data_IF_524255303512
#
_entry.id   IF_524255303512
#
_cell.length_a   1.000
_cell.length_b   1.000
_cell.length_c   1.000
_cell.angle_alpha   90.00
_cell.angle_beta   90.00
_cell.angle_gamma   90.00
#
_symmetry.space_group_name_H-M   'P 1'
#
loop_
_entity.id
_entity.type
_entity.pdbx_description
1 polymer ?
#
# COMPACT_ATOMS: atom_id res chain seq x y z
N UNK A 1 -24.17 18.13 -6.69
CA UNK A 1 -24.37 17.71 -5.59
C UNK A 1 -23.51 17.69 -4.83
N UNK A 2 -23.14 18.06 -3.57
CA UNK A 2 -21.84 17.81 -2.54
C UNK A 2 -21.81 16.26 -1.88
N UNK A 3 -21.02 15.89 -2.14
CA UNK A 3 -20.44 14.44 -1.80
C UNK A 3 -21.36 13.78 -0.37
N UNK A 4 -20.99 15.06 1.00
CA UNK A 4 -21.57 14.59 2.01
C UNK A 4 -23.13 14.61 1.94
N UNK A 5 -23.47 15.42 1.52
CA UNK A 5 -24.72 15.66 1.13
C UNK A 5 -25.62 13.85 0.48
N UNK A 6 -24.59 13.68 -0.52
CA UNK A 6 -25.23 12.61 -0.99
C UNK A 6 -25.03 11.00 0.00
N UNK A 7 -24.02 11.07 0.52
CA UNK A 7 -24.00 10.08 1.62
C UNK A 7 -24.85 10.28 2.36
N UNK A 8 -25.72 11.33 3.42
CA UNK A 8 -26.23 11.69 3.84
C UNK A 8 -27.69 10.90 3.26
N UNK A 9 -27.76 11.01 2.33
CA UNK A 9 -29.36 10.67 1.66
C UNK A 9 -28.76 9.32 1.22
N UNK A 10 -28.30 8.64 0.71
CA UNK A 10 -27.62 6.99 0.33
C UNK A 10 -27.85 6.42 2.09
N UNK A 11 -27.48 7.30 3.33
CA UNK A 11 -27.69 6.73 4.73
C UNK A 11 -29.37 6.23 4.85
N UNK A 12 -30.08 6.82 4.14
CA UNK A 12 -31.60 6.35 4.45
C UNK A 12 -32.25 6.71 5.84
N UNK A 13 -31.49 6.92 6.55
CA UNK A 13 -31.90 7.04 8.32
C UNK A 13 -31.16 5.51 8.73
N UNK A 14 -30.43 5.27 8.29
CA UNK A 14 -29.36 3.88 8.47
C UNK A 14 -28.35 4.19 9.14
N UNK A 15 -27.71 3.38 9.60
CA UNK A 15 -26.54 3.41 10.61
C UNK A 15 -25.32 3.49 9.33
N UNK A 16 -24.42 4.13 9.74
CA UNK A 16 -23.23 3.31 8.21
C UNK A 16 -22.61 2.78 8.96
N UNK A 17 -22.43 1.60 10.40
CA UNK A 17 -22.08 0.58 9.75
C UNK A 17 -23.05 -0.30 9.49
N UNK A 18 -24.27 -0.21 9.09
CA UNK A 18 -24.94 -1.39 8.42
C UNK A 18 -25.03 -1.15 6.83
N UNK A 19 -24.61 0.11 6.82
CA UNK A 19 -24.14 -0.02 5.06
C UNK A 19 -23.35 -0.91 4.45
N UNK A 20 -23.64 -2.13 3.44
CA UNK A 20 -22.80 -2.38 2.89
C UNK A 20 -22.92 -2.08 1.61
N UNK A 21 -23.27 -1.71 0.80
CA UNK A 21 -23.05 -0.61 -0.36
C UNK A 21 -22.86 0.41 -0.51
N UNK A 22 -22.53 1.39 -1.21
CA UNK A 22 -22.76 2.85 -1.19
C UNK A 22 -22.37 3.77 -2.26
N UNK A 23 -23.03 4.06 -3.16
CA UNK A 23 -22.71 4.77 -4.30
C UNK A 23 -23.18 6.16 -4.72
N UNK A 24 -21.87 7.00 -4.84
CA UNK A 24 -22.30 8.55 -4.37
C UNK A 24 -21.58 8.76 -5.98
N UNK A 25 -21.74 8.50 -7.22
CA UNK A 25 -21.42 9.05 -8.09
C UNK A 25 -21.81 9.96 -8.73
N UNK A 26 -21.15 10.90 -9.65
CA UNK A 26 -21.46 12.34 -10.11
C UNK A 26 -21.83 13.45 -8.78
N UNK A 27 -21.15 13.21 -7.76
CA UNK A 27 -21.33 13.93 -6.78
C UNK A 27 -19.71 15.19 -6.98
N UNK A 28 -19.95 16.28 -6.24
CA UNK A 28 -19.03 16.85 -6.26
C UNK A 28 -18.01 16.78 -4.75
N UNK A 29 -16.72 16.75 -4.99
CA UNK A 29 -15.86 16.58 -3.61
C UNK A 29 -15.61 18.36 -3.44
N UNK A 30 -15.53 19.01 -3.08
CA UNK A 30 -14.76 20.41 -2.93
C UNK A 30 -13.66 20.66 -2.82
N UNK A 31 -12.74 19.92 -2.07
CA UNK A 31 -10.81 20.05 -1.94
C UNK A 31 -10.16 19.21 -2.59
N UNK A 32 -11.09 18.33 -3.99
CA UNK A 32 -10.74 16.94 -4.10
C UNK A 32 -10.06 16.11 -4.04
N UNK A 33 -11.08 15.55 -2.40
CA UNK A 33 -11.13 14.64 -1.23
C UNK A 33 -12.18 13.75 -1.00
N UNK A 34 -11.85 12.63 -0.54
CA UNK A 34 -13.18 12.26 0.24
C UNK A 34 -13.96 12.99 1.28
N UNK A 35 -15.14 13.40 1.40
CA UNK A 35 -15.55 13.77 1.87
C UNK A 35 -17.04 13.15 2.84
N UNK A 36 -17.28 13.24 4.46
CA UNK A 36 -18.57 12.36 4.74
C UNK A 36 -18.89 10.71 4.66
N UNK A 37 -17.67 10.28 4.21
CA UNK A 37 -17.24 9.08 4.76
C UNK A 37 -16.14 8.70 6.16
N UNK A 38 -16.55 7.90 7.12
CA UNK A 38 -16.34 7.78 8.18
C UNK A 38 -15.90 6.32 8.60
N UNK A 39 -15.08 6.46 10.05
CA UNK A 39 -14.55 4.94 10.29
C UNK A 39 -15.58 3.85 10.45
N UNK A 40 -16.76 4.74 10.76
CA UNK A 40 -18.15 3.89 11.37
C UNK A 40 -18.70 2.99 10.27
N UNK A 41 -17.73 3.38 8.31
CA UNK A 41 -18.31 2.11 7.59
C UNK A 41 -18.29 0.64 7.37
N UNK A 42 -17.94 -0.12 8.77
CA UNK A 42 -17.46 -1.09 8.89
C UNK A 42 -17.74 -2.37 7.93
N UNK A 43 -19.02 -2.07 7.68
CA UNK A 43 -19.52 -3.36 6.44
C UNK A 43 -19.55 -3.40 5.65
N UNK A 44 -18.68 -2.07 5.09
CA UNK A 44 -18.93 -1.59 3.67
C UNK A 44 -18.17 -2.56 2.79
N UNK A 45 -18.77 -3.22 1.55
CA UNK A 45 -18.23 -4.09 0.97
C UNK A 45 -17.86 -3.98 -0.19
N UNK A 46 -18.64 -2.66 -0.81
CA UNK A 46 -18.74 -1.95 -2.29
C UNK A 46 -19.19 -0.60 -1.84
N UNK A 47 -18.18 0.31 -2.67
CA UNK A 47 -17.85 1.72 -2.74
C UNK A 47 -17.82 2.15 -3.90
N UNK A 48 -18.47 3.41 -4.61
CA UNK A 48 -18.92 3.36 -5.67
C UNK A 48 -18.63 4.95 -6.04
N UNK A 49 -17.37 5.66 -6.53
CA UNK A 49 -17.39 7.06 -6.00
C UNK A 49 -16.82 7.74 -7.57
N UNK A 50 -17.60 7.27 -8.59
CA UNK A 50 -17.12 7.51 -9.69
C UNK A 50 -17.72 9.23 -10.06
N UNK A 51 -16.72 10.04 -11.44
CA UNK A 51 -17.11 11.47 -11.77
C UNK A 51 -17.08 12.30 -10.52
N UNK A 52 -16.81 11.74 -9.90
CA UNK A 52 -16.85 13.12 -8.14
C UNK A 52 -15.67 13.95 -8.65
N UNK A 53 -14.55 14.00 -9.24
CA UNK A 53 -13.21 15.08 -9.16
C UNK A 53 -12.59 15.47 -7.74
N UNK A 54 -12.56 13.48 -7.92
CA UNK A 54 -11.28 13.35 -6.68
C UNK A 54 -9.94 13.42 -7.57
N UNK A 55 -8.86 14.08 -6.46
CA UNK A 55 -7.33 14.31 -6.98
C UNK A 55 -6.68 13.45 -5.72
N UNK A 56 -7.21 13.02 -4.66
CA UNK A 56 -6.53 12.59 -3.42
C UNK A 56 -7.50 11.91 -2.77
N UNK A 57 -7.02 10.70 -2.14
CA UNK A 57 -7.41 9.62 -1.13
C UNK A 57 -6.67 9.77 -0.06
N UNK A 58 -5.96 10.78 0.50
CA UNK A 58 -5.68 10.91 1.93
C UNK A 58 -6.60 10.80 3.14
N UNK A 59 -8.13 11.31 2.91
CA UNK A 59 -8.48 11.37 3.61
C UNK A 59 -10.09 10.32 3.89
N UNK A 60 -9.64 9.09 3.15
CA UNK A 60 -10.28 8.03 3.13
C UNK A 60 -10.02 6.83 4.34
N UNK A 61 -10.87 6.74 5.40
CA UNK A 61 -11.16 6.28 6.38
C UNK A 61 -10.65 4.80 6.11
N UNK A 62 -10.27 3.85 7.10
CA UNK A 62 -10.03 2.78 7.37
C UNK A 62 -11.65 1.75 6.73
N UNK A 63 -11.60 1.02 6.00
CA UNK A 63 -12.59 0.53 5.53
C UNK A 63 -11.90 -1.12 5.73
N UNK A 64 -12.13 -2.04 6.21
CA UNK A 64 -11.28 -3.33 6.54
C UNK A 64 -11.82 -4.22 5.90
N UNK A 65 -13.23 -3.75 5.65
CA UNK A 65 -14.38 -4.66 4.83
C UNK A 65 -14.78 -4.94 3.36
N UNK A 66 -14.11 -3.53 2.92
CA UNK A 66 -14.04 -2.92 1.34
C UNK A 66 -13.76 -4.08 0.14
N UNK A 67 -14.08 -4.67 -0.56
CA UNK A 67 -13.60 -5.92 -1.63
C UNK A 67 -13.58 -4.84 -2.71
N UNK A 68 -14.70 -4.12 -3.00
CA UNK A 68 -14.51 -3.50 -4.43
C UNK A 68 -15.09 -1.98 -4.37
N UNK A 69 -14.06 -1.51 -5.01
CA UNK A 69 -14.02 0.02 -5.28
C UNK A 69 -13.74 0.41 -6.94
N UNK A 70 -15.00 1.63 -7.08
CA UNK A 70 -14.98 2.01 -8.21
C UNK A 70 -14.42 3.92 -8.01
N UNK A 71 -13.18 4.05 -8.45
CA UNK A 71 -13.28 5.20 -8.73
C UNK A 71 -12.67 5.72 -10.50
N UNK A 72 -13.68 5.37 -10.87
CA UNK A 72 -13.34 5.59 -12.21
C UNK A 72 -13.62 6.91 -12.53
N UNK A 73 -13.39 7.66 -14.02
CA UNK A 73 -13.79 9.17 -14.16
C UNK A 73 -13.29 10.26 -13.22
N UNK A 74 -12.20 10.21 -12.32
CA UNK A 74 -11.80 11.17 -11.45
C UNK A 74 -10.60 11.59 -12.23
N UNK A 75 -9.54 12.37 -11.07
CA UNK A 75 -8.90 13.39 -11.70
C UNK A 75 -7.29 13.05 -10.73
N UNK A 76 -6.95 11.52 -10.12
CA UNK A 76 -6.29 10.73 -9.37
C UNK A 76 -4.85 10.89 -10.05
N UNK A 77 -4.11 11.56 -9.46
CA UNK A 77 -2.54 11.64 -10.01
C UNK A 77 -1.53 10.45 -9.87
N UNK A 78 -1.79 9.97 -8.65
CA UNK A 78 -1.08 9.47 -7.48
C UNK A 78 -1.44 8.92 -6.52
N UNK A 79 -0.76 8.24 -5.36
CA UNK A 79 -0.76 8.08 -3.70
C UNK A 79 -1.66 7.51 -3.85
N UNK A 80 -2.12 6.09 -4.43
CA UNK A 80 -2.63 5.11 -4.20
C UNK A 80 -2.89 3.87 -3.07
N UNK A 81 -1.05 4.49 -2.40
CA UNK A 81 -0.82 3.92 -1.43
C UNK A 81 -1.41 3.95 -0.17
N UNK A 82 -2.44 4.83 -0.16
CA UNK A 82 -3.47 4.81 1.00
C UNK A 82 -4.30 3.86 0.83
N UNK A 83 -4.89 3.53 -0.17
CA UNK A 83 -5.80 2.28 -0.59
C UNK A 83 -4.93 0.88 -0.13
N UNK A 84 -3.58 0.72 -0.09
CA UNK A 84 -3.52 -0.42 0.30
C UNK A 84 -3.43 -0.43 1.86
N UNK A 85 -3.32 0.46 2.61
CA UNK A 85 -2.79 0.63 4.06
C UNK A 85 -4.46 0.41 4.65
N UNK A 86 -5.61 1.48 4.09
CA UNK A 86 -7.10 1.31 4.09
C UNK A 86 -8.30 0.03 4.21
N UNK A 87 -7.53 -0.24 3.01
CA UNK A 87 -8.85 -1.15 2.24
C UNK A 87 -7.87 -2.73 2.08
N UNK A 88 -7.33 -3.35 2.85
CA UNK A 88 -6.20 -4.22 3.16
C UNK A 88 -6.93 -5.50 2.28
N UNK A 89 -8.50 -5.54 1.91
CA UNK A 89 -9.23 -6.77 1.58
C UNK A 89 -9.79 -6.17 0.27
N UNK A 90 -9.69 -5.53 -0.18
CA UNK A 90 -9.97 -5.19 -1.73
C UNK A 90 -9.28 -5.90 -2.70
N UNK A 91 -10.24 -6.65 -3.93
CA UNK A 91 -10.40 -7.54 -4.32
C UNK A 91 -9.96 -6.92 -5.78
N UNK A 92 -11.34 -5.89 -6.13
CA UNK A 92 -11.83 -5.02 -7.17
C UNK A 92 -11.15 -3.84 -7.46
N UNK A 93 -10.38 -2.96 -8.17
CA UNK A 93 -10.39 -1.53 -8.14
C UNK A 93 -10.18 -1.40 -9.67
N UNK A 94 -11.22 -0.23 -9.69
CA UNK A 94 -11.47 0.13 -10.99
C UNK A 94 -10.88 2.12 -11.22
N UNK A 95 -9.99 2.23 -11.98
CA UNK A 95 -8.88 3.41 -12.10
C UNK A 95 -9.43 4.24 -13.80
N UNK A 96 -10.00 3.35 -14.35
CA UNK A 96 -10.43 3.99 -15.78
C UNK A 96 -10.75 5.57 -15.29
N UNK A 97 -9.77 6.24 -16.42
CA UNK A 97 -10.39 7.62 -16.58
C UNK A 97 -9.46 8.53 -15.83
N UNK A 98 -9.09 8.10 -14.93
CA UNK A 98 -8.00 8.76 -13.98
C UNK A 98 -6.46 9.21 -14.45
N UNK A 99 -5.92 10.53 -14.00
CA UNK A 99 -4.61 10.89 -14.57
C UNK A 99 -3.07 10.38 -14.19
N UNK A 100 -3.54 8.52 -13.93
CA UNK A 100 -2.37 7.90 -13.07
C UNK A 100 -1.25 7.56 -14.57
N UNK A 101 -0.47 8.27 -14.29
CA UNK A 101 0.54 8.46 -15.45
C UNK A 101 1.57 7.31 -15.66
N UNK A 102 2.28 7.48 -14.33
CA UNK A 102 2.85 5.91 -13.41
C UNK A 102 2.80 4.92 -13.12
N UNK A 103 3.16 3.63 -13.42
CA UNK A 103 3.17 2.10 -13.49
C UNK A 103 3.33 1.91 -11.65
N UNK A 104 4.82 3.06 -11.27
CA UNK A 104 5.67 2.97 -9.86
C UNK A 104 4.36 2.95 -8.86
N UNK A 105 3.16 3.91 -9.18
CA UNK A 105 1.85 4.02 -8.09
C UNK A 105 1.34 2.66 -7.45
N UNK A 106 1.03 2.43 -8.36
CA UNK A 106 0.83 1.11 -8.33
C UNK A 106 1.77 -0.25 -8.20
N UNK A 107 2.92 -0.21 -8.15
CA UNK A 107 3.34 -0.76 -7.29
C UNK A 107 3.81 -0.90 -5.48
N UNK A 108 3.24 0.08 -5.25
CA UNK A 108 2.89 0.71 -3.98
C UNK A 108 1.44 0.15 -3.52
N UNK A 109 0.81 -0.47 -4.25
CA UNK A 109 -0.46 -1.47 -3.88
C UNK A 109 0.36 -2.89 -3.88
N UNK A 110 0.96 -3.47 -4.66
CA UNK A 110 1.46 -4.69 -4.65
C UNK A 110 1.95 -5.17 -3.63
N UNK A 111 3.51 -4.02 -3.32
CA UNK A 111 4.37 -4.19 -2.62
C UNK A 111 3.77 -4.35 -0.85
N UNK A 112 2.58 -3.64 -0.68
CA UNK A 112 2.12 -3.57 0.30
C UNK A 112 1.22 -5.09 0.68
N UNK A 113 1.20 -6.69 -0.55
CA UNK A 113 0.62 -7.40 -0.45
C UNK A 113 1.54 -9.03 -0.03
N UNK A 114 2.70 -8.72 -1.12
CA UNK A 114 3.82 -9.27 -0.93
C UNK A 114 5.09 -9.70 0.39
N UNK A 115 4.82 -8.58 1.09
CA UNK A 115 5.65 -8.95 2.16
C UNK A 115 6.14 -9.94 3.03
N UNK A 116 4.94 -10.84 2.98
CA UNK A 116 4.95 -12.46 3.57
C UNK A 116 5.56 -13.65 2.62
N UNK A 117 6.64 -13.04 1.80
CA UNK A 117 7.76 -14.01 1.28
C UNK A 117 9.30 -13.14 0.96
N UNK A 118 9.90 -13.52 2.46
CA UNK A 118 11.22 -13.43 2.44
C UNK A 118 11.49 -14.87 1.99
N UNK A 119 11.66 -15.09 1.24
CA UNK A 119 12.60 -15.97 0.03
C UNK A 119 14.17 -15.88 0.50
N UNK A 120 14.74 -16.97 1.30
CA UNK A 120 16.37 -17.31 1.12
C UNK A 120 16.93 -15.99 1.20
N UNK A 121 18.40 -16.04 2.20
CA UNK A 121 18.70 -15.25 2.95
C UNK A 121 20.52 -15.45 1.83
N UNK A 122 20.89 -15.08 1.22
CA UNK A 122 22.29 -15.54 -0.11
C UNK A 122 23.20 -15.15 1.09
N UNK A 123 24.01 -15.77 0.95
CA UNK A 123 25.80 -16.06 1.71
C UNK A 123 26.10 -15.91 3.17
N UNK A 124 26.52 -17.24 3.77
CA UNK A 124 26.88 -17.82 5.09
C UNK A 124 28.63 -16.84 4.35
N UNK A 125 29.08 -16.08 4.90
CA UNK A 125 30.57 -15.43 4.85
C UNK A 125 31.94 -16.89 4.99
N UNK A 126 32.44 -16.93 4.37
CA UNK A 126 33.67 -17.62 4.50
C UNK A 126 34.38 -16.94 5.31
N UNK A 127 34.27 -17.61 5.94
CA UNK A 127 35.75 -17.69 7.17
C UNK A 127 37.08 -18.37 6.75
N UNK A 128 37.84 -17.71 6.04
CA UNK A 128 39.32 -17.94 5.97
C UNK A 128 39.80 -17.71 7.29
N UNK A 129 39.74 -19.12 8.03
CA UNK A 129 40.76 -18.50 9.53
C UNK A 129 42.63 -18.64 8.73
N UNK A 130 42.68 -17.79 9.13
CA UNK A 130 43.79 -17.49 9.15
C UNK A 130 45.03 -18.67 10.13
N UNK A 131 45.67 -19.23 9.47
CA UNK A 131 46.47 -20.54 9.71
C UNK A 131 47.74 -19.81 10.31
N UNK A 132 47.91 -19.98 11.78
CA UNK A 132 48.89 -19.91 12.92
C UNK A 132 50.34 -20.24 12.26
N UNK A 133 51.29 -19.71 11.63
CA UNK A 133 52.48 -19.94 11.69
C UNK A 133 53.01 -19.49 12.64
N UNK A 134 53.36 -20.60 13.51
CA UNK A 134 54.16 -20.87 14.46
C UNK A 134 54.90 -22.09 14.39
N UNK A 135 56.12 -22.15 13.82
CA UNK A 135 57.33 -22.83 14.03
C UNK A 135 58.82 -22.62 14.09
N UNK A 136 59.30 -21.71 14.99
CA UNK A 136 60.73 -21.24 15.17
C UNK A 136 61.60 -23.34 15.10
N UNK A 137 62.38 -22.92 14.03
CA UNK A 137 63.16 -24.18 14.02
C UNK A 137 64.72 -23.44 13.38
N UNK A 138 65.11 -22.94 14.55
CA UNK A 138 66.34 -22.36 14.33
C UNK A 138 67.46 -24.10 14.26
N UNK A 139 68.24 -24.04 12.77
CA UNK A 139 68.85 -25.19 12.88
C UNK A 139 70.43 -24.24 12.47
N UNK A 140 71.16 -23.86 13.23
CA UNK A 140 72.78 -23.32 13.32
C UNK A 140 73.23 -24.76 12.29
N UNK A 141 73.62 -24.24 10.87
CA UNK A 141 74.67 -24.22 10.52
C UNK A 141 75.56 -23.68 10.26
N UNK A 142 77.15 -23.83 9.98
CA UNK A 142 77.92 -23.92 9.16
C UNK A 142 79.09 -22.56 10.22
N UNK A 143 80.15 -22.90 10.28
CA UNK A 143 81.45 -22.80 9.90
C UNK A 143 82.20 -21.61 10.44
N UNK A 144 82.93 -20.89 11.12
CA UNK A 144 84.16 -20.16 10.94
C UNK A 144 85.40 -20.77 11.58
N UNK A 145 86.18 -21.11 10.19
CA UNK A 145 87.58 -21.48 10.68
C UNK A 145 88.44 -20.76 11.83
N UNK A 146 89.11 -22.06 12.19
CA UNK A 146 90.98 -22.02 12.22
C UNK A 146 91.74 -22.71 13.14
#
# INVERSE_FOLDING_TARGET
>A
MDMKKRITLELRNRSPAEIVELVVDNSRSADGEVEGLTDEFTELEFLSVVNVGLSSLAKLPSLPKLRKLELSDNNLSGSLETLAQKCPNLTYLNLSGNKIKELSTLEALVSSVCSDSAEEQPGAQGQKRKRDVDDEGDDDDDDEDN
#
